data_IF_776051150887
#
_entry.id   IF_776051150887
#
_cell.length_a   1.000
_cell.length_b   1.000
_cell.length_c   1.000
_cell.angle_alpha   90.00
_cell.angle_beta   90.00
_cell.angle_gamma   90.00
#
_symmetry.space_group_name_H-M   'P 1'
#
loop_
_entity.id
_entity.type
_entity.pdbx_description
1 polymer ?
#
# COMPACT_ATOMS: atom_id res chain seq x y z
N UNK A 1 -40.73 -5.62 -0.53
CA UNK A 1 -39.43 -5.90 -0.46
C UNK A 1 -38.53 -4.53 -0.21
N UNK A 2 -37.41 -5.07 0.82
CA UNK A 2 -36.63 -4.03 1.30
C UNK A 2 -35.19 -4.56 0.40
N UNK A 3 -34.81 -3.23 -0.17
CA UNK A 3 -33.34 -3.33 -0.76
C UNK A 3 -32.72 -1.87 0.56
N UNK A 4 -31.30 -3.01 1.14
CA UNK A 4 -30.54 -1.89 1.43
C UNK A 4 -29.04 -2.15 1.27
N UNK A 5 -28.48 -1.18 0.34
CA UNK A 5 -27.05 -1.83 0.00
C UNK A 5 -26.13 -0.37 0.36
N UNK A 6 -25.23 -0.25 0.62
CA UNK A 6 -24.17 0.68 1.01
C UNK A 6 -22.27 0.01 1.16
N UNK A 7 -21.92 0.42 0.71
CA UNK A 7 -20.54 1.81 0.80
C UNK A 7 -19.88 1.35 0.31
N UNK A 8 -19.83 2.55 -0.70
CA UNK A 8 -17.68 2.84 -1.28
C UNK A 8 -17.25 3.19 -0.31
N UNK A 9 -15.80 3.04 -0.04
CA UNK A 9 -14.92 3.89 0.20
C UNK A 9 -13.59 3.44 -0.38
N UNK A 10 -13.42 4.56 -1.12
CA UNK A 10 -12.16 4.44 -2.03
C UNK A 10 -11.34 5.40 -1.29
N UNK A 11 -9.84 5.18 -1.65
CA UNK A 11 -8.76 5.85 -1.49
C UNK A 11 -7.72 5.45 -2.31
N UNK A 12 -7.21 6.72 -2.89
CA UNK A 12 -5.89 6.74 -3.39
C UNK A 12 -4.96 7.76 -2.36
N UNK A 13 -3.58 7.23 -2.12
CA UNK A 13 -2.76 7.80 -1.73
C UNK A 13 -1.53 7.65 -2.35
N UNK A 14 -1.00 8.45 -2.68
CA UNK A 14 0.34 8.43 -3.13
C UNK A 14 1.53 9.63 -1.96
N UNK A 15 2.32 9.01 -1.38
CA UNK A 15 3.11 8.82 -0.30
C UNK A 15 4.25 9.24 -1.03
N UNK A 16 5.46 10.25 -0.69
CA UNK A 16 6.50 10.37 -0.94
C UNK A 16 7.07 9.88 0.63
N UNK A 17 8.34 8.59 1.03
CA UNK A 17 8.57 8.37 2.41
C UNK A 17 9.52 9.13 2.25
N UNK A 18 9.99 9.13 3.22
CA UNK A 18 10.82 9.77 4.49
C UNK A 18 12.12 8.90 4.05
N UNK A 19 13.30 9.13 3.95
CA UNK A 19 14.27 8.28 3.59
C UNK A 19 14.62 7.06 4.75
N UNK A 20 14.69 6.02 4.92
CA UNK A 20 14.96 4.95 5.97
C UNK A 20 16.57 5.76 6.26
N UNK A 21 16.27 5.92 7.66
CA UNK A 21 17.60 6.11 8.38
C UNK A 21 17.72 7.40 8.20
N UNK A 22 16.95 8.77 8.04
CA UNK A 22 17.29 10.47 8.12
C UNK A 22 17.78 10.72 9.61
N UNK A 23 16.68 10.31 10.41
CA UNK A 23 17.27 10.44 11.75
C UNK A 23 19.07 10.04 12.25
N UNK A 24 18.67 8.49 12.06
CA UNK A 24 19.79 7.97 12.56
C UNK A 24 21.01 8.57 11.72
N UNK A 25 20.94 8.78 10.64
CA UNK A 25 22.28 9.69 9.69
C UNK A 25 22.20 11.02 9.94
N UNK A 26 21.40 12.07 10.27
CA UNK A 26 21.25 13.18 10.55
C UNK A 26 22.52 12.76 12.17
N UNK A 27 22.04 12.25 13.00
CA UNK A 27 22.63 12.24 14.51
C UNK A 27 23.96 12.46 14.17
N UNK A 28 24.46 11.32 13.14
CA UNK A 28 25.76 10.35 12.92
C UNK A 28 26.95 11.69 12.01
N UNK A 29 26.23 12.57 11.37
CA UNK A 29 26.73 13.26 10.36
C UNK A 29 27.76 14.58 11.45
N UNK A 30 28.44 14.69 11.22
CA UNK A 30 29.78 15.37 11.84
C UNK A 30 29.31 16.79 11.51
N UNK A 31 29.57 18.05 12.45
CA UNK A 31 28.83 19.14 12.10
C UNK A 31 30.06 20.06 11.83
N UNK A 32 31.47 19.94 10.80
CA UNK A 32 31.86 20.26 10.25
C UNK A 32 31.41 20.08 8.94
N UNK A 33 30.99 19.17 8.00
CA UNK A 33 30.29 18.56 7.56
C UNK A 33 29.70 19.55 6.52
N UNK A 34 30.09 20.25 5.82
CA UNK A 34 29.09 21.25 5.09
C UNK A 34 27.95 20.70 4.23
N UNK A 35 27.03 20.80 3.81
CA UNK A 35 25.65 20.55 2.51
C UNK A 35 26.59 20.52 1.26
N UNK A 36 27.24 21.62 1.30
CA UNK A 36 28.13 21.89 -0.21
C UNK A 36 29.45 21.91 -0.61
N UNK A 37 30.14 21.05 -1.20
CA UNK A 37 31.65 21.96 -1.23
C UNK A 37 31.94 23.73 -1.65
N UNK A 38 32.71 23.61 -2.07
CA UNK A 38 33.58 24.69 -2.27
C UNK A 38 33.01 25.47 -4.16
N UNK A 39 32.57 24.25 -4.58
CA UNK A 39 32.52 24.46 -6.21
C UNK A 39 30.90 24.29 -6.40
N UNK A 40 29.90 23.96 -5.21
CA UNK A 40 28.70 24.07 -5.07
C UNK A 40 27.97 22.84 -5.21
N UNK A 41 28.58 21.86 -5.47
CA UNK A 41 28.01 20.38 -5.51
C UNK A 41 27.77 19.64 -3.80
N UNK A 42 26.99 18.93 -3.95
CA UNK A 42 26.97 18.25 -2.50
C UNK A 42 28.06 17.51 -1.92
N UNK A 43 28.40 17.80 -0.86
CA UNK A 43 29.65 17.81 -0.33
C UNK A 43 29.21 15.93 0.88
N UNK A 44 30.14 15.07 -0.48
CA UNK A 44 29.86 13.64 -0.17
C UNK A 44 31.07 13.05 0.19
N UNK A 45 32.11 13.88 1.06
CA UNK A 45 33.96 13.54 1.23
C UNK A 45 33.42 12.50 2.29
N UNK A 46 33.93 11.37 2.07
CA UNK A 46 34.44 10.71 3.25
C UNK A 46 35.85 10.82 3.65
N UNK A 47 36.14 10.98 4.91
CA UNK A 47 37.56 10.85 5.67
C UNK A 47 37.19 10.32 7.14
N UNK A 48 38.95 9.89 7.57
CA UNK A 48 38.55 9.57 9.05
C UNK A 48 38.04 10.80 9.89
N UNK A 49 38.34 11.78 9.39
CA UNK A 49 37.35 13.37 9.86
C UNK A 49 36.23 13.85 10.25
N UNK A 50 35.49 13.59 8.80
CA UNK A 50 34.29 14.10 8.73
C UNK A 50 33.38 12.65 8.69
N UNK A 51 33.79 11.49 8.97
CA UNK A 51 33.36 10.11 9.13
C UNK A 51 32.58 10.05 7.78
N UNK A 52 31.70 8.87 7.57
CA UNK A 52 31.29 8.12 6.48
C UNK A 52 29.86 8.71 6.82
N UNK A 53 29.26 9.04 7.01
CA UNK A 53 27.95 9.70 7.20
C UNK A 53 27.12 10.18 5.85
N UNK A 54 26.70 9.80 5.11
CA UNK A 54 25.95 10.50 4.04
C UNK A 54 25.32 11.69 3.97
N UNK A 55 25.61 12.77 2.98
CA UNK A 55 24.54 14.14 2.67
C UNK A 55 23.24 14.18 2.71
N UNK A 56 22.79 14.59 3.86
CA UNK A 56 21.62 14.48 4.48
C UNK A 56 20.53 15.82 3.46
N UNK A 57 21.08 16.23 2.76
CA UNK A 57 20.44 16.92 1.64
C UNK A 57 20.32 16.40 0.09
N UNK A 58 21.53 15.82 0.28
CA UNK A 58 21.28 15.09 -0.90
C UNK A 58 20.30 13.47 -0.90
N UNK A 59 20.50 13.18 0.32
CA UNK A 59 19.40 11.92 0.40
C UNK A 59 18.42 12.48 0.29
N UNK A 60 17.51 13.68 0.92
CA UNK A 60 16.22 14.36 1.06
C UNK A 60 15.81 14.49 -1.02
N UNK A 61 16.48 14.47 -1.60
CA UNK A 61 16.76 15.52 -3.25
C UNK A 61 16.56 14.15 -3.94
N UNK A 62 17.19 12.91 -3.18
CA UNK A 62 17.11 11.38 -4.37
C UNK A 62 15.98 10.92 -3.96
N UNK A 63 15.25 11.34 -2.63
CA UNK A 63 13.98 10.67 -2.07
C UNK A 63 12.77 11.31 -2.72
N UNK A 64 13.03 12.27 -3.38
CA UNK A 64 11.89 12.85 -4.17
C UNK A 64 11.00 12.73 -5.39
N UNK A 65 12.51 11.50 -5.83
CA UNK A 65 12.41 10.51 -6.97
C UNK A 65 11.92 9.24 -6.56
N UNK A 66 11.74 9.01 -5.49
CA UNK A 66 10.94 7.57 -5.04
C UNK A 66 9.14 7.79 -4.99
N UNK A 67 9.07 7.04 -5.18
CA UNK A 67 7.37 6.75 -6.02
C UNK A 67 6.39 5.64 -4.96
N UNK A 68 5.84 6.16 -4.06
CA UNK A 68 4.81 4.88 -3.50
C UNK A 68 3.40 5.32 -3.74
N UNK A 69 2.59 4.28 -4.90
CA UNK A 69 1.42 4.73 -5.53
C UNK A 69 0.31 3.68 -4.92
N UNK A 70 -0.78 4.01 -4.15
CA UNK A 70 -1.40 2.98 -3.73
C UNK A 70 -2.77 3.25 -3.40
N UNK A 71 -3.91 2.13 -4.39
CA UNK A 71 -4.76 2.13 -4.39
C UNK A 71 -5.93 1.42 -4.12
N UNK A 72 -6.69 1.63 -3.11
CA UNK A 72 -7.91 0.58 -1.97
C UNK A 72 -9.19 1.15 -2.38
N UNK A 73 -10.02 0.17 -3.10
CA UNK A 73 -11.03 -0.14 -3.26
C UNK A 73 -12.03 -1.43 -2.65
N UNK A 74 -12.69 -0.71 -1.63
CA UNK A 74 -12.87 -1.51 -0.56
C UNK A 74 -14.79 -1.47 -0.45
N UNK A 75 -15.82 -2.45 -0.59
CA UNK A 75 -17.29 -2.05 -0.04
C UNK A 75 -17.97 -3.66 0.38
N UNK A 76 -19.05 -3.65 0.23
CA UNK A 76 -20.07 -4.90 -0.05
C UNK A 76 -21.18 -3.87 -0.76
N UNK A 77 -22.32 -4.53 -0.91
CA UNK A 77 -23.84 -4.68 -1.06
C UNK A 77 -24.47 -5.76 -1.12
N UNK A 78 -25.64 -5.81 -0.48
CA UNK A 78 -26.63 -6.95 0.02
C UNK A 78 -27.95 -6.26 -0.62
N UNK A 79 -28.74 -7.60 -0.85
CA UNK A 79 -29.93 -7.46 -1.24
C UNK A 79 -30.56 -8.40 0.20
N UNK A 80 -31.72 -7.97 0.31
CA UNK A 80 -32.63 -8.74 1.57
C UNK A 80 -33.96 -8.79 0.80
N UNK A 81 -34.59 -10.06 0.88
CA UNK A 81 -35.93 -9.92 0.78
C UNK A 81 -37.03 -10.81 1.40
N UNK A 82 -38.24 -10.55 1.47
CA UNK A 82 -39.16 -11.71 2.28
C UNK A 82 -40.10 -11.63 1.26
N UNK A 83 -40.08 -13.07 1.10
CA UNK A 83 -40.78 -13.55 -0.59
C UNK A 83 -42.38 -13.70 0.47
N UNK A 84 -42.22 -14.29 1.12
CA UNK A 84 -43.41 -14.78 2.22
C UNK A 84 -43.40 -14.50 3.44
N UNK A 85 -44.44 -14.39 4.20
CA UNK A 85 -44.18 -14.24 5.99
C UNK A 85 -43.14 -14.75 6.66
N UNK A 86 -42.32 -14.03 7.36
CA UNK A 86 -41.25 -15.25 8.20
C UNK A 86 -40.16 -15.64 7.82
N UNK A 87 -39.98 -15.44 6.04
CA UNK A 87 -38.71 -16.42 5.40
C UNK A 87 -38.30 -15.09 4.76
N UNK A 88 -36.79 -14.60 5.27
CA UNK A 88 -35.99 -13.34 4.90
C UNK A 88 -34.85 -14.28 4.13
N UNK A 89 -35.15 -13.84 2.85
CA UNK A 89 -33.43 -14.17 1.78
C UNK A 89 -32.39 -13.33 2.37
N UNK A 90 -31.35 -13.47 2.09
CA UNK A 90 -30.46 -12.25 2.15
C UNK A 90 -28.90 -12.81 1.02
N UNK A 91 -28.85 -11.89 0.44
CA UNK A 91 -27.29 -12.20 -0.22
C UNK A 91 -26.69 -10.77 0.38
N UNK A 92 -24.89 -11.18 0.54
CA UNK A 92 -24.62 -9.88 0.56
C UNK A 92 -23.18 -10.29 0.04
N UNK A 93 -22.62 -9.47 -0.73
CA UNK A 93 -21.57 -9.42 -1.70
C UNK A 93 -20.39 -8.37 -1.08
N UNK A 94 -19.32 -9.26 -0.71
CA UNK A 94 -18.31 -7.88 -0.26
C UNK A 94 -16.94 -7.86 -1.29
N UNK A 95 -16.57 -6.81 -1.43
CA UNK A 95 -14.91 -6.66 -2.05
C UNK A 95 -13.83 -6.01 -1.39
N UNK A 96 -12.86 -6.33 -1.77
CA UNK A 96 -11.59 -5.61 -1.67
C UNK A 96 -10.53 -5.56 -2.37
N UNK A 97 -10.39 -4.39 -3.09
CA UNK A 97 -9.40 -4.49 -4.33
C UNK A 97 -8.08 -3.14 -3.27
N UNK A 98 -7.07 -4.04 -3.84
CA UNK A 98 -5.65 -3.47 -3.20
C UNK A 98 -4.39 -3.28 -4.56
N UNK A 99 -4.48 -2.50 -5.16
CA UNK A 99 -3.01 -2.18 -5.65
C UNK A 99 -2.01 -1.17 -5.51
N UNK A 100 -0.78 -1.24 -5.46
CA UNK A 100 0.34 -1.05 -4.84
C UNK A 100 1.77 -1.14 -5.64
N UNK A 101 2.23 0.24 -5.89
CA UNK A 101 3.42 0.02 -6.52
C UNK A 101 4.52 1.16 -5.89
N UNK A 102 5.60 0.52 -6.19
CA UNK A 102 6.93 1.26 -5.17
C UNK A 102 8.24 1.14 -6.03
N UNK A 103 8.63 2.45 -6.63
CA UNK A 103 9.64 2.54 -7.38
C UNK A 103 10.76 3.15 -6.63
N UNK A 104 12.08 3.03 -6.22
CA UNK A 104 12.89 3.47 -5.84
C UNK A 104 14.16 3.41 -6.15
N UNK A 105 14.86 4.39 -6.66
CA UNK A 105 15.82 4.85 -6.96
C UNK A 105 16.70 5.26 -6.41
N UNK A 106 18.14 4.55 -6.35
CA UNK A 106 19.25 4.78 -5.34
C UNK A 106 20.64 5.52 -6.19
N UNK A 107 20.98 6.71 -6.73
CA UNK A 107 21.60 6.78 -7.86
C UNK A 107 23.24 6.35 -7.02
N UNK A 108 24.15 6.36 -7.99
CA UNK A 108 25.54 6.00 -7.53
C UNK A 108 26.14 7.48 -7.22
N UNK A 109 27.16 7.17 -5.66
CA UNK A 109 27.37 8.15 -4.85
C UNK A 109 28.26 7.65 -3.50
N UNK A 110 28.62 7.87 -2.97
CA UNK A 110 30.13 7.66 -2.30
C UNK A 110 30.70 7.00 -1.51
N UNK A 111 29.22 5.85 -1.33
CA UNK A 111 29.58 4.11 -1.23
C UNK A 111 29.27 3.25 -2.77
N UNK A 112 28.17 3.28 -3.13
CA UNK A 112 27.59 2.72 -4.12
C UNK A 112 28.22 3.18 -5.22
N UNK A 113 29.24 2.79 -6.49
CA UNK A 113 29.63 2.94 -7.25
C UNK A 113 28.74 2.28 -8.61
N UNK A 114 27.63 1.97 -8.27
CA UNK A 114 26.66 1.73 -9.44
C UNK A 114 24.83 1.93 -8.75
N UNK A 115 24.37 2.90 -9.41
CA UNK A 115 23.47 3.45 -9.19
C UNK A 115 22.16 2.16 -9.39
N UNK A 116 20.95 1.99 -8.30
CA UNK A 116 19.94 0.90 -8.59
C UNK A 116 18.87 1.54 -9.04
N UNK A 117 18.18 0.47 -9.39
CA UNK A 117 16.71 1.31 -9.33
C UNK A 117 15.62 -0.41 -9.20
N UNK A 118 14.57 -0.15 -8.32
CA UNK A 118 13.81 -1.24 -7.34
C UNK A 118 12.94 -0.63 -7.96
N UNK A 119 12.14 -1.95 -8.36
CA UNK A 119 10.56 -1.49 -8.82
C UNK A 119 9.36 -2.42 -7.86
N UNK A 120 8.72 -2.68 -7.56
CA UNK A 120 7.40 -3.72 -6.89
C UNK A 120 6.40 -3.34 -7.46
N UNK A 121 5.33 -4.03 -7.66
CA UNK A 121 4.30 -4.30 -7.62
C UNK A 121 3.35 -5.09 -7.16
N UNK A 122 2.32 -5.14 -6.35
CA UNK A 122 1.72 -6.01 -5.36
C UNK A 122 0.15 -5.79 -5.28
N UNK A 123 -0.85 -6.50 -5.89
CA UNK A 123 -2.20 -6.25 -5.99
C UNK A 123 -2.61 -7.82 -5.69
N UNK A 124 -3.75 -7.56 -5.03
CA UNK A 124 -4.98 -8.36 -4.26
C UNK A 124 -6.59 -7.84 -4.64
N UNK A 125 -6.89 -8.80 -4.90
CA UNK A 125 -8.10 -9.47 -4.64
C UNK A 125 -8.90 -10.03 -4.06
N UNK A 126 -10.00 -9.49 -2.75
CA UNK A 126 -10.62 -10.26 -2.48
C UNK A 126 -12.02 -10.30 -2.43
N UNK A 127 -13.03 -11.66 -2.44
CA UNK A 127 -14.11 -11.26 -2.46
C UNK A 127 -14.75 -12.02 -1.58
N UNK A 128 -15.88 -11.89 -0.94
CA UNK A 128 -16.90 -12.79 -0.17
C UNK A 128 -18.30 -12.65 -0.81
N UNK A 129 -19.08 -13.80 -0.78
CA UNK A 129 -20.65 -13.50 -0.93
C UNK A 129 -21.09 -14.74 -0.06
N UNK A 130 -21.78 -14.07 -0.06
CA UNK A 130 -22.67 -14.97 1.46
C UNK A 130 -24.17 -14.73 1.04
N UNK A 131 -24.85 -15.94 1.61
CA UNK A 131 -26.21 -16.12 0.94
C UNK A 131 -26.86 -16.42 2.40
N UNK A 132 -27.89 -16.25 2.69
CA UNK A 132 -28.50 -16.80 4.21
C UNK A 132 -30.69 -16.82 4.05
N UNK A 133 -31.04 -17.87 4.15
CA UNK A 133 -31.91 -17.87 4.06
C UNK A 133 -32.53 -18.55 5.88
N UNK A 134 -33.51 -17.37 6.61
CA UNK A 134 -33.76 -17.34 7.96
C UNK A 134 -35.74 -17.13 7.68
N UNK A 135 -35.79 -18.43 8.59
CA UNK A 135 -37.08 -18.36 8.73
C UNK A 135 -37.55 -18.24 10.56
N UNK A 136 -38.61 -17.70 10.72
CA UNK A 136 -39.33 -17.20 11.71
C UNK A 136 -40.62 -17.28 12.36
N UNK A 137 -40.64 -18.01 13.36
CA UNK A 137 -41.86 -18.47 13.71
C UNK A 137 -42.59 -18.46 14.93
N UNK A 138 -43.65 -17.71 15.69
CA UNK A 138 -44.10 -18.22 16.73
C UNK A 138 -44.99 -18.96 16.94
N UNK A 139 -45.25 -20.07 17.96
CA UNK A 139 -45.82 -20.96 17.82
C UNK A 139 -46.51 -20.82 19.64
N UNK A 140 -47.05 -19.86 19.95
CA UNK A 140 -47.97 -19.94 21.30
C UNK A 140 -46.96 -18.38 21.69
N UNK A 141 -46.03 -19.66 23.13
CA UNK A 141 -45.22 -19.37 23.99
C UNK A 141 -43.53 -19.26 23.38
N UNK A 142 -43.49 -20.15 22.48
CA UNK A 142 -42.41 -20.60 22.03
C UNK A 142 -42.02 -19.66 20.48
N UNK A 143 -40.44 -19.55 20.38
CA UNK A 143 -40.42 -18.84 18.76
C UNK A 143 -39.53 -19.88 17.95
N UNK A 144 -39.39 -20.24 16.89
CA UNK A 144 -38.50 -20.84 16.73
C UNK A 144 -37.65 -19.83 15.13
N UNK A 145 -36.48 -20.24 15.68
CA UNK A 145 -35.71 -19.25 14.27
C UNK A 145 -34.16 -20.42 13.56
N UNK A 146 -34.62 -20.57 12.41
CA UNK A 146 -34.05 -21.44 11.80
C UNK A 146 -33.41 -20.42 10.55
N UNK A 147 -32.60 -21.19 10.39
CA UNK A 147 -30.90 -19.96 9.19
C UNK A 147 -29.76 -21.42 8.39
N UNK A 148 -30.10 -21.09 7.61
CA UNK A 148 -29.21 -21.66 6.40
C UNK A 148 -28.34 -20.89 5.65
N UNK A 149 -26.83 -20.73 5.48
CA UNK A 149 -26.16 -20.27 4.98
C UNK A 149 -25.00 -20.73 3.93
N UNK A 150 -24.60 -20.00 2.94
CA UNK A 150 -23.78 -20.61 1.91
C UNK A 150 -22.87 -19.38 1.95
N UNK A 151 -21.43 -20.16 2.02
CA UNK A 151 -20.42 -18.50 1.57
C UNK A 151 -19.67 -19.40 0.28
N UNK A 152 -19.07 -18.08 -0.31
CA UNK A 152 -17.88 -18.07 -1.18
C UNK A 152 -16.85 -17.04 -0.89
N UNK A 153 -15.44 -17.63 -1.35
CA UNK A 153 -14.78 -16.66 -0.74
C UNK A 153 -13.66 -17.19 -2.25
N UNK A 154 -12.57 -15.69 -2.61
CA UNK A 154 -11.80 -16.19 -3.17
C UNK A 154 -11.30 -14.31 -2.82
N UNK A 155 -9.57 -15.23 -2.30
CA UNK A 155 -8.13 -14.64 -2.44
C UNK A 155 -7.36 -14.47 -3.55
N UNK A 156 -7.01 -13.72 -4.20
CA UNK A 156 -6.23 -13.83 -5.48
C UNK A 156 -5.13 -12.71 -5.37
N UNK A 157 -3.78 -12.87 -5.27
CA UNK A 157 -2.77 -11.68 -5.53
C UNK A 157 -1.52 -12.06 -6.16
N UNK A 158 -1.14 -11.20 -6.93
CA UNK A 158 -0.14 -11.18 -8.11
C UNK A 158 0.95 -10.20 -7.23
N UNK A 159 2.36 -10.40 -7.57
CA UNK A 159 3.28 -9.42 -7.11
C UNK A 159 4.18 -9.78 -7.84
N UNK A 160 4.88 -8.56 -8.62
CA UNK A 160 5.95 -8.29 -9.46
C UNK A 160 7.19 -7.78 -8.65
N UNK A 161 8.53 -8.07 -8.96
CA UNK A 161 9.35 -7.37 -8.39
C UNK A 161 10.84 -7.76 -9.50
N UNK A 162 11.27 -5.82 -9.56
CA UNK A 162 12.21 -5.90 -10.73
C UNK A 162 13.52 -5.00 -9.81
N UNK A 163 14.38 -5.30 -10.53
CA UNK A 163 16.07 -4.60 -9.92
C UNK A 163 16.71 -4.56 -10.95
N UNK A 164 17.67 -3.76 -11.22
CA UNK A 164 18.45 -2.92 -11.74
C UNK A 164 19.55 -1.94 -11.28
N UNK A 165 21.02 -2.46 -12.40
CA UNK A 165 21.63 -1.71 -11.23
C UNK A 165 22.70 -0.98 -12.55
N UNK A 166 23.47 -0.20 -12.76
CA UNK A 166 24.58 0.49 -13.59
C UNK A 166 23.67 0.71 -14.89
N UNK A 167 22.36 1.66 -14.34
CA UNK A 167 21.72 2.20 -15.19
C UNK A 167 22.12 3.47 -15.77
N UNK A 168 22.26 3.35 -17.17
CA UNK A 168 22.94 4.90 -17.66
C UNK A 168 23.05 6.20 -17.80
N UNK A 169 21.47 6.09 -17.20
CA UNK A 169 20.72 7.60 -16.91
C UNK A 169 20.82 7.47 -15.06
N UNK A 170 20.87 8.76 -14.65
CA UNK A 170 20.66 9.10 -13.23
C UNK A 170 19.43 9.65 -13.09
N UNK A 171 18.60 9.58 -13.65
CA UNK A 171 17.36 9.92 -13.23
C UNK A 171 16.61 8.96 -13.49
N UNK A 172 14.93 9.15 -12.59
CA UNK A 172 14.24 7.91 -12.90
C UNK A 172 13.09 8.29 -14.03
N UNK A 173 13.10 9.66 -14.70
CA UNK A 173 12.09 9.79 -15.68
C UNK A 173 11.78 9.07 -17.36
N UNK A 174 12.24 7.99 -17.36
CA UNK A 174 12.71 6.94 -18.45
C UNK A 174 12.31 5.99 -18.14
#
# INVERSE_FOLDING_TARGET
>A
VRSRGLGDVYKRQTQTLSPAGVDENAIKQHPAKTVYDENGNYNDAINDVLGDAPNMARLLENEKQNKHDYWRVFGNAFLEIEPIKNLVLKTNFGMNYYDETNKTFEPAWARDEVNKLTQSSNKRLDWVWTNTVTYSKAFGKNNLTALLGTEAKKNHSESMFGYGTGLAVEDEDY
#
